data_IF_304103210099
#
_entry.id   IF_304103210099
#
_cell.length_a   1.000
_cell.length_b   1.000
_cell.length_c   1.000
_cell.angle_alpha   90.00
_cell.angle_beta   90.00
_cell.angle_gamma   90.00
#
_symmetry.space_group_name_H-M   'P 1'
#
loop_
_entity.id
_entity.type
_entity.pdbx_description
1 polymer ?
#
# COMPACT_ATOMS: atom_id res chain seq x y z
N UNK A 1 30.90 14.54 10.16
CA UNK A 1 29.94 14.26 11.04
C UNK A 1 28.28 14.98 10.47
N UNK A 2 27.46 13.71 10.52
CA UNK A 2 25.96 14.02 10.52
C UNK A 2 25.06 14.72 10.97
N UNK A 3 24.88 15.58 10.93
CA UNK A 3 23.90 16.20 11.75
C UNK A 3 22.22 15.67 12.00
N UNK A 4 22.17 15.22 13.35
CA UNK A 4 21.39 14.83 13.32
C UNK A 4 19.47 15.41 13.54
N UNK A 5 19.85 16.58 13.80
CA UNK A 5 18.53 16.98 13.95
C UNK A 5 18.08 17.48 12.51
N UNK A 6 18.11 16.86 11.32
CA UNK A 6 17.23 16.68 10.14
C UNK A 6 16.44 15.25 9.86
N UNK A 7 17.01 14.47 10.46
CA UNK A 7 16.28 13.24 10.38
C UNK A 7 14.95 12.55 11.41
N UNK A 8 13.81 13.29 10.58
CA UNK A 8 12.84 12.74 10.97
C UNK A 8 12.72 11.30 10.72
N UNK A 9 12.19 10.51 12.03
CA UNK A 9 11.50 9.07 11.79
C UNK A 9 10.45 9.05 12.12
N UNK A 10 9.87 8.82 10.81
CA UNK A 10 8.04 8.43 10.59
C UNK A 10 8.06 7.64 11.67
N UNK A 11 6.51 8.46 12.46
CA UNK A 11 5.46 7.31 13.50
C UNK A 11 5.46 6.25 12.86
N UNK A 12 5.32 5.02 13.54
CA UNK A 12 4.48 3.76 13.38
C UNK A 12 2.76 4.16 12.47
N UNK A 13 2.14 5.06 13.62
CA UNK A 13 0.85 5.27 12.34
C UNK A 13 0.50 5.80 11.35
N UNK A 14 1.98 6.39 10.92
CA UNK A 14 1.92 6.94 9.22
C UNK A 14 2.35 5.73 8.52
N UNK A 15 3.22 5.24 8.83
CA UNK A 15 3.28 3.85 8.18
C UNK A 15 1.96 2.55 8.22
N UNK A 16 1.02 2.42 9.15
CA UNK A 16 0.06 1.60 9.09
C UNK A 16 -1.20 2.40 8.38
N UNK A 17 -0.93 3.87 8.50
CA UNK A 17 -2.24 4.76 7.39
C UNK A 17 -1.42 4.11 5.89
N UNK A 18 -0.78 4.98 5.51
CA UNK A 18 0.29 4.75 4.13
C UNK A 18 -0.04 2.87 3.47
N UNK A 19 0.32 2.12 4.50
CA UNK A 19 0.10 0.84 3.98
C UNK A 19 -0.99 0.63 3.53
N UNK A 20 -1.80 0.92 4.56
CA UNK A 20 -3.62 0.45 4.00
C UNK A 20 -3.72 0.96 3.11
N UNK A 21 -3.99 2.89 2.83
CA UNK A 21 -4.39 3.49 1.85
C UNK A 21 -3.33 2.59 0.32
N UNK A 22 -2.24 1.99 0.64
CA UNK A 22 -1.33 2.01 -1.02
C UNK A 22 -2.34 0.15 -0.82
N UNK A 23 -2.77 -0.53 0.07
CA UNK A 23 -3.20 -2.01 -0.39
C UNK A 23 -4.61 -1.58 -1.00
N UNK A 24 -5.20 -0.86 -0.26
CA UNK A 24 -6.63 -0.53 -0.83
C UNK A 24 -6.44 0.47 -2.30
N UNK A 25 -5.79 0.87 -2.52
CA UNK A 25 -4.92 1.61 -4.36
C UNK A 25 -4.96 0.06 -5.38
N UNK A 26 -4.48 -0.65 -4.77
CA UNK A 26 -3.92 -2.02 -5.42
C UNK A 26 -4.78 -2.71 -5.80
N UNK A 27 -5.76 -2.95 -4.57
CA UNK A 27 -6.58 -3.66 -4.75
C UNK A 27 -8.03 -2.88 -6.03
N UNK A 28 -8.27 -1.71 -6.00
CA UNK A 28 -9.52 -0.86 -6.33
C UNK A 28 -8.61 -1.27 -7.89
N UNK A 29 -7.48 -0.97 -8.41
CA UNK A 29 -6.49 -1.12 -9.74
C UNK A 29 -7.19 -2.57 -10.38
N UNK A 30 -6.63 -3.45 -9.33
CA UNK A 30 -7.25 -5.22 -9.73
C UNK A 30 -8.24 -5.01 -10.02
N UNK A 31 -9.68 -4.36 -9.33
CA UNK A 31 -10.41 -4.79 -9.82
C UNK A 31 -11.07 -4.22 -10.87
N UNK A 32 -10.44 -3.04 -11.44
CA UNK A 32 -10.92 -2.14 -12.49
C UNK A 32 -10.31 -2.80 -13.93
N UNK A 33 -8.79 -3.85 -13.92
CA UNK A 33 -8.26 -4.58 -14.83
C UNK A 33 -9.26 -5.68 -15.11
N UNK A 34 -9.42 -6.27 -14.33
CA UNK A 34 -10.40 -7.77 -14.38
C UNK A 34 -11.66 -7.33 -15.06
N UNK A 35 -12.49 -5.87 -14.64
CA UNK A 35 -13.59 -5.97 -15.05
C UNK A 35 -13.17 -5.51 -16.25
N UNK A 36 -12.28 -4.94 -16.66
CA UNK A 36 -12.21 -4.01 -18.20
C UNK A 36 -11.50 -5.43 -18.96
N UNK A 37 -10.90 -6.50 -18.49
CA UNK A 37 -10.63 -7.36 -19.28
C UNK A 37 -11.65 -8.37 -19.28
N UNK A 38 -12.87 -8.76 -18.74
CA UNK A 38 -13.64 -9.49 -18.28
C UNK A 38 -14.82 -8.77 -19.95
N UNK A 39 -14.40 -7.01 -20.13
CA UNK A 39 -15.40 -6.43 -21.33
C UNK A 39 -14.49 -6.77 -22.13
N UNK A 40 -13.18 -6.79 -22.38
CA UNK A 40 -12.47 -6.46 -23.76
C UNK A 40 -12.46 -7.91 -24.61
N UNK A 41 -13.31 -8.51 -24.75
CA UNK A 41 -13.91 -10.18 -25.36
C UNK A 41 -14.73 -8.96 -26.88
N UNK A 42 -14.71 -7.75 -27.08
CA UNK A 42 -15.56 -7.02 -27.64
C UNK A 42 -14.87 -5.44 -28.41
N UNK A 43 -13.69 -5.23 -27.97
CA UNK A 43 -13.41 -4.01 -28.13
C UNK A 43 -11.38 -3.81 -28.09
N UNK A 44 -10.96 -3.41 -28.95
CA UNK A 44 -9.80 -3.05 -28.98
C UNK A 44 -10.35 -1.56 -28.75
N UNK A 45 -10.19 -0.92 -27.39
CA UNK A 45 -9.94 0.38 -26.79
C UNK A 45 -9.20 0.58 -25.97
N UNK A 46 -7.84 1.98 -26.42
CA UNK A 46 -6.71 2.48 -26.06
C UNK A 46 -6.84 2.72 -24.67
N UNK A 47 -6.44 1.81 -23.36
CA UNK A 47 -6.77 2.17 -22.34
C UNK A 47 -5.86 3.54 -21.46
N UNK A 48 -6.92 4.52 -21.93
CA UNK A 48 -6.39 5.82 -21.34
C UNK A 48 -7.15 5.76 -19.74
N UNK A 49 -5.82 5.89 -18.65
CA UNK A 49 -5.61 6.25 -17.59
C UNK A 49 -6.74 5.86 -16.53
N UNK A 50 -6.74 4.92 -15.53
CA UNK A 50 -8.16 4.64 -14.47
C UNK A 50 -8.18 5.56 -13.80
N UNK A 51 -8.77 7.00 -13.97
CA UNK A 51 -8.60 8.26 -13.38
C UNK A 51 -10.29 8.39 -12.67
N UNK A 52 -11.02 6.90 -12.69
CA UNK A 52 -12.15 6.72 -12.10
C UNK A 52 -12.07 6.95 -10.59
N UNK A 53 -13.07 8.15 -10.07
CA UNK A 53 -13.14 8.10 -8.67
C UNK A 53 -14.48 6.80 -8.30
N UNK A 54 -14.91 6.29 -8.77
CA UNK A 54 -16.29 5.24 -8.79
C UNK A 54 -15.49 4.15 -7.65
N UNK A 55 -16.20 3.65 -7.38
CA UNK A 55 -16.12 1.78 -6.39
C UNK A 55 -15.93 1.14 -7.74
N UNK A 56 -14.63 0.32 -7.68
CA UNK A 56 -15.17 -0.87 -8.63
C UNK A 56 -15.99 -1.38 -8.21
N UNK A 57 -16.20 -2.48 -9.32
CA UNK A 57 -17.28 -3.82 -9.20
C UNK A 57 -16.32 -4.64 -8.15
N UNK A 58 -17.39 -5.72 -7.82
CA UNK A 58 -16.63 -6.60 -6.73
C UNK A 58 -16.46 -8.19 -7.78
N UNK A 59 -15.42 -8.40 -8.04
CA UNK A 59 -15.30 -9.74 -8.95
C UNK A 59 -14.32 -10.77 -8.17
N UNK A 60 -15.75 -12.40 -8.50
CA UNK A 60 -14.78 -13.48 -7.47
C UNK A 60 -13.73 -13.51 -7.58
N UNK A 61 -12.85 -13.75 -8.80
CA UNK A 61 -11.95 -14.01 -8.89
C UNK A 61 -10.97 -13.29 -8.17
N UNK A 62 -11.06 -12.30 -8.04
CA UNK A 62 -9.35 -11.76 -6.76
C UNK A 62 -10.05 -11.72 -5.69
N UNK A 63 -11.38 -12.51 -5.20
CA UNK A 63 -11.49 -11.77 -3.54
C UNK A 63 -10.04 -13.43 -2.67
N UNK A 64 -9.94 -14.15 -3.58
CA UNK A 64 -8.64 -14.71 -2.53
C UNK A 64 -7.55 -13.93 -2.28
N UNK A 65 -6.83 -12.80 -3.93
CA UNK A 65 -5.96 -11.93 -3.81
C UNK A 65 -6.33 -10.98 -2.46
N UNK A 66 -7.41 -10.68 -2.67
CA UNK A 66 -7.62 -9.57 -1.37
C UNK A 66 -7.51 -9.72 -0.11
N UNK A 67 -7.73 -11.11 0.15
CA UNK A 67 -7.59 -11.84 1.54
C UNK A 67 -6.18 -12.05 2.09
N UNK A 68 -5.43 -12.42 0.67
CA UNK A 68 -4.36 -12.82 0.94
C UNK A 68 -2.82 -11.18 1.08
N UNK A 69 -3.81 -10.13 0.59
CA UNK A 69 -2.82 -8.42 0.52
C UNK A 69 -3.45 -8.31 2.03
N UNK A 70 -4.36 -8.96 2.74
CA UNK A 70 -4.90 -8.40 3.96
C UNK A 70 -3.87 -9.26 4.97
N UNK A 71 -3.74 -10.24 4.22
CA UNK A 71 -3.35 -11.02 5.57
C UNK A 71 -1.61 -10.80 5.39
N UNK A 72 -0.95 -10.52 4.37
CA UNK A 72 0.30 -9.41 4.49
C UNK A 72 0.34 -8.41 5.06
N UNK A 73 -0.76 -7.65 5.35
CA UNK A 73 -0.37 -6.60 5.59
C UNK A 73 -0.54 -6.77 7.70
N UNK A 74 -1.65 -7.76 8.06
CA UNK A 74 -1.40 -8.12 9.27
C UNK A 74 0.14 -8.99 9.87
N UNK A 75 0.17 -9.41 9.07
CA UNK A 75 1.80 -10.27 9.41
C UNK A 75 2.77 -9.34 9.44
N UNK A 76 3.19 -7.98 8.83
CA UNK A 76 4.17 -7.11 8.90
C UNK A 76 4.02 -7.07 10.48
N UNK A 77 5.38 -6.35 10.92
CA UNK A 77 5.98 -6.27 12.53
C UNK A 77 7.22 -5.24 12.21
N UNK A 78 6.99 -4.67 12.77
CA UNK A 78 8.19 -4.17 13.26
C UNK A 78 9.46 -4.28 14.02
N UNK A 79 10.52 -4.37 13.20
CA UNK A 79 11.72 -4.77 14.22
C UNK A 79 12.44 -3.88 14.89
N UNK A 80 12.81 -4.03 16.27
CA UNK A 80 13.69 -3.41 17.27
C UNK A 80 14.82 -3.33 16.25
N UNK A 81 15.84 -2.13 15.81
CA UNK A 81 17.15 -2.03 15.44
C UNK A 81 17.91 -1.36 16.87
N UNK A 82 18.83 -2.50 16.85
CA UNK A 82 19.84 -2.51 17.89
C UNK A 82 21.00 -1.42 17.38
N UNK A 83 20.89 -1.12 16.27
CA UNK A 83 22.06 0.15 15.62
C UNK A 83 22.21 0.95 16.47
N UNK A 84 23.03 1.53 17.05
CA UNK A 84 23.43 2.50 17.71
C UNK A 84 23.07 3.83 17.60
N UNK A 85 23.33 4.16 16.40
CA UNK A 85 22.83 5.42 15.39
C UNK A 85 21.02 5.35 15.67
N UNK A 86 20.62 4.59 15.05
CA UNK A 86 18.93 4.55 15.25
C UNK A 86 18.15 4.80 16.39
N UNK A 87 18.94 3.87 17.46
CA UNK A 87 18.68 4.41 19.08
C UNK A 87 18.83 5.94 19.43
N UNK A 88 19.82 6.45 19.38
CA UNK A 88 20.45 7.70 19.73
C UNK A 88 19.01 8.55 18.75
N UNK A 89 19.06 8.34 17.43
CA UNK A 89 17.66 9.00 16.72
C UNK A 89 16.56 8.94 17.96
N UNK A 90 16.02 7.90 17.94
CA UNK A 90 14.74 7.31 18.74
C UNK A 90 14.87 8.31 20.13
N UNK A 91 15.70 8.25 20.80
CA UNK A 91 16.01 9.15 21.93
C UNK A 91 16.16 10.45 21.78
N UNK A 92 16.13 10.79 20.94
CA UNK A 92 15.85 12.59 20.70
C UNK A 92 14.96 12.77 20.18
N UNK A 93 13.89 12.35 19.75
CA UNK A 93 12.69 12.20 19.39
C UNK A 93 11.74 12.64 20.56
N UNK A 94 11.74 11.41 21.41
CA UNK A 94 11.09 11.72 23.03
C UNK A 94 11.27 12.80 23.58
#
# INVERSE_FOLDING_TARGET
>A
MYSLKSIHLPPRKLFWTRITERTESVIKRMHWKSFFENLSTTSSANEFGFKTCKSSPKVKDIETFEDDLWNIRMKVRFRHSFYPFLRSLNDYVT
#
